data_IF_979977209779
#
_entry.id   IF_979977209779
#
_cell.length_a   1.000
_cell.length_b   1.000
_cell.length_c   1.000
_cell.angle_alpha   90.00
_cell.angle_beta   90.00
_cell.angle_gamma   90.00
#
_symmetry.space_group_name_H-M   'P 1'
#
loop_
_entity.id
_entity.type
_entity.pdbx_description
1 polymer ?
#
# COMPACT_ATOMS: atom_id res chain seq x y z
N UNK A 1 -3.58 -14.54 -14.41
CA UNK A 1 -3.05 -15.09 -13.12
C UNK A 1 -1.57 -14.50 -12.95
N UNK A 2 -1.04 -13.45 -11.57
CA UNK A 2 0.19 -13.08 -11.46
C UNK A 2 -0.07 -12.26 -10.07
N UNK A 3 -1.46 -12.68 -9.05
CA UNK A 3 -1.10 -11.62 -7.91
C UNK A 3 -0.47 -12.52 -6.76
N UNK A 4 -0.23 -13.82 -6.65
CA UNK A 4 0.70 -14.60 -5.78
C UNK A 4 1.93 -13.89 -5.60
N UNK A 5 2.67 -14.01 -6.89
CA UNK A 5 4.23 -13.14 -7.17
C UNK A 5 4.08 -12.02 -6.52
N UNK A 6 3.21 -10.81 -6.52
CA UNK A 6 3.36 -9.93 -5.41
C UNK A 6 3.20 -10.34 -3.99
N UNK A 7 2.17 -11.13 -3.81
CA UNK A 7 2.23 -11.24 -2.02
C UNK A 7 3.50 -12.17 -1.97
N UNK A 8 4.14 -13.63 -2.38
CA UNK A 8 5.42 -13.90 -2.04
C UNK A 8 6.71 -12.96 -1.27
N UNK A 9 6.44 -11.74 -2.80
CA UNK A 9 7.23 -10.77 -2.33
C UNK A 9 7.65 -9.37 -1.21
N UNK A 10 5.78 -9.70 -0.83
CA UNK A 10 5.22 -8.73 0.21
C UNK A 10 5.80 -9.64 1.80
N UNK A 11 5.03 -10.69 1.57
CA UNK A 11 5.20 -11.71 2.86
C UNK A 11 7.40 -11.78 2.87
N UNK A 12 8.28 -11.85 1.62
CA UNK A 12 9.54 -11.34 2.53
C UNK A 12 9.93 -10.42 2.73
N UNK A 13 9.27 -9.44 2.72
CA UNK A 13 9.78 -7.75 3.11
C UNK A 13 8.74 -7.78 4.88
N UNK A 14 7.32 -8.51 5.10
CA UNK A 14 6.99 -8.52 5.99
C UNK A 14 7.47 -9.69 7.35
N UNK A 15 8.40 -10.40 6.95
CA UNK A 15 9.52 -11.66 7.69
C UNK A 15 10.65 -11.07 7.99
N UNK A 16 10.58 -9.77 7.84
CA UNK A 16 12.14 -9.52 8.05
C UNK A 16 12.62 -9.31 9.58
N UNK A 17 13.72 -9.23 10.08
CA UNK A 17 13.64 -9.16 11.31
C UNK A 17 13.57 -7.38 11.66
N UNK A 18 13.09 -6.90 13.23
CA UNK A 18 13.10 -6.13 13.13
C UNK A 18 14.09 -4.88 12.71
N UNK A 19 15.04 -5.63 13.47
CA UNK A 19 16.66 -4.70 13.13
C UNK A 19 16.68 -4.28 11.30
N UNK A 20 16.59 -5.26 10.53
CA UNK A 20 16.27 -4.37 9.14
C UNK A 20 15.59 -3.29 9.07
N UNK A 21 14.20 -3.36 9.34
CA UNK A 21 13.30 -2.19 9.32
C UNK A 21 12.46 -2.44 10.39
N UNK A 22 11.83 -1.05 11.16
CA UNK A 22 10.99 -1.37 11.70
C UNK A 22 9.78 -1.52 11.45
N UNK A 23 8.64 -2.19 12.83
CA UNK A 23 7.38 -2.55 12.22
C UNK A 23 6.54 -1.07 11.58
N UNK A 24 6.01 -0.19 12.43
CA UNK A 24 5.95 1.13 11.42
C UNK A 24 6.37 1.29 10.08
N UNK A 25 7.43 0.69 9.36
CA UNK A 25 7.95 1.19 7.90
C UNK A 25 7.39 0.35 7.51
N UNK A 26 7.13 -1.19 8.24
CA UNK A 26 6.87 -1.83 6.81
C UNK A 26 4.96 -2.01 6.75
N UNK A 27 4.83 -1.18 8.18
CA UNK A 27 2.98 -1.03 7.49
C UNK A 27 3.10 -0.04 6.81
N UNK A 28 3.63 1.22 6.60
CA UNK A 28 3.35 2.01 5.72
C UNK A 28 4.24 1.78 4.35
N UNK A 29 4.93 0.53 4.56
CA UNK A 29 5.06 0.22 2.72
C UNK A 29 4.28 -0.45 2.43
N UNK A 30 3.41 -1.33 3.02
CA UNK A 30 2.38 -2.04 2.42
C UNK A 30 1.07 -2.06 2.24
N UNK A 31 0.54 -1.16 3.57
CA UNK A 31 -0.78 -0.36 3.56
C UNK A 31 -0.97 0.59 2.75
N UNK A 32 -1.24 0.25 1.91
CA UNK A 32 -2.08 1.07 1.02
C UNK A 32 -1.23 2.06 0.48
N UNK A 33 -0.37 2.78 0.58
CA UNK A 33 0.49 3.89 0.17
C UNK A 33 0.90 3.80 -1.54
N UNK A 34 0.21 4.41 -2.52
CA UNK A 34 1.05 4.67 -4.33
C UNK A 34 2.61 5.24 -3.60
N UNK A 35 2.59 5.89 -2.53
CA UNK A 35 4.39 6.54 -2.73
C UNK A 35 4.76 6.50 -1.44
N UNK A 36 5.66 6.13 -1.31
CA UNK A 36 6.71 5.64 -0.29
C UNK A 36 7.94 6.96 -0.34
N UNK A 37 8.21 7.17 1.04
CA UNK A 37 9.09 7.98 1.96
C UNK A 37 10.59 7.62 0.90
N UNK A 38 11.75 8.38 0.93
CA UNK A 38 13.05 8.14 0.73
C UNK A 38 13.75 6.90 1.50
N UNK A 39 13.44 7.02 2.67
CA UNK A 39 14.28 5.88 3.72
C UNK A 39 13.77 4.07 3.16
N UNK A 40 12.24 4.39 3.56
CA UNK A 40 11.31 3.03 3.00
C UNK A 40 11.89 2.67 1.74
N UNK A 41 11.69 3.33 0.57
CA UNK A 41 12.08 3.25 -0.85
C UNK A 41 13.53 2.86 -0.62
N UNK A 42 14.34 2.97 0.19
CA UNK A 42 15.84 2.71 -0.33
C UNK A 42 16.00 1.36 0.21
N UNK A 43 15.64 0.83 1.33
CA UNK A 43 15.28 -0.42 1.90
C UNK A 43 14.58 -1.07 1.05
N UNK A 44 13.49 -1.02 0.52
CA UNK A 44 12.78 -1.30 -0.60
C UNK A 44 13.60 -2.03 -1.39
N UNK A 45 14.49 -0.93 -2.15
CA UNK A 45 15.53 -1.07 -3.14
C UNK A 45 16.20 -2.38 -2.83
N UNK A 46 17.07 -2.11 -1.87
CA UNK A 46 17.91 -3.32 -1.37
C UNK A 46 17.42 -4.38 -1.20
N UNK A 47 16.33 -4.46 -0.26
CA UNK A 47 15.54 -5.89 -0.67
C UNK A 47 15.24 -6.68 -1.53
N UNK A 48 14.67 -5.92 -2.79
CA UNK A 48 14.35 -6.23 -4.44
C UNK A 48 15.71 -6.37 -4.65
N UNK A 49 16.75 -6.20 -4.35
CA UNK A 49 17.97 -6.69 -5.13
C UNK A 49 18.43 -8.42 -4.51
N UNK A 50 18.15 -8.00 -3.29
CA UNK A 50 18.23 -9.32 -2.54
C UNK A 50 17.39 -10.66 -2.83
N UNK A 51 16.68 -10.13 -2.83
CA UNK A 51 15.26 -11.34 -3.74
C UNK A 51 15.30 -11.44 -5.05
N UNK A 52 16.04 -10.64 -5.87
CA UNK A 52 16.14 -11.01 -7.18
C UNK A 52 17.23 -12.02 -7.49
N UNK A 53 18.47 -11.67 -6.19
CA UNK A 53 19.80 -12.91 -6.08
C UNK A 53 19.29 -13.88 -5.60
N UNK A 54 17.83 -14.45 -5.24
CA UNK A 54 17.32 -15.70 -4.72
C UNK A 54 17.35 -16.43 -5.88
N UNK A 55 17.12 -16.25 -7.10
CA UNK A 55 16.99 -16.90 -8.11
C UNK A 55 18.15 -17.99 -8.99
N UNK A 56 19.19 -16.74 -9.19
CA UNK A 56 20.10 -17.82 -9.77
C UNK A 56 21.18 -18.57 -8.83
N UNK A 57 21.46 -18.86 -7.50
CA UNK A 57 22.30 -19.03 -6.65
C UNK A 57 21.04 -19.89 -5.51
N UNK A 58 21.46 -21.03 -5.19
CA UNK A 58 20.76 -22.40 -4.40
C UNK A 58 21.49 -22.02 -3.18
N UNK A 59 22.53 -21.63 -2.74
CA UNK A 59 23.09 -21.16 -1.84
C UNK A 59 22.86 -19.49 -0.94
N UNK A 60 22.58 -19.28 -1.85
CA UNK A 60 21.97 -17.51 -1.81
C UNK A 60 20.15 -17.91 -1.19
N UNK A 61 19.66 -18.58 -1.77
CA UNK A 61 18.20 -18.98 -1.52
C UNK A 61 18.32 -19.71 0.22
N UNK A 62 18.74 -20.60 0.46
CA UNK A 62 18.67 -20.77 1.37
C UNK A 62 18.98 -20.17 2.82
N UNK A 63 20.21 -19.51 2.65
CA UNK A 63 20.39 -17.66 3.86
C UNK A 63 19.27 -16.96 3.32
N UNK A 64 19.01 -16.25 2.17
CA UNK A 64 18.05 -14.93 2.62
C UNK A 64 16.33 -15.35 2.78
N UNK A 65 15.89 -16.68 2.02
CA UNK A 65 14.62 -17.07 2.52
C UNK A 65 14.29 -18.65 2.32
N UNK A 66 14.85 -18.64 3.91
CA UNK A 66 14.87 -20.16 4.68
C UNK A 66 13.59 -20.80 4.78
N UNK A 67 12.52 -19.67 5.00
CA UNK A 67 11.05 -19.76 4.96
C UNK A 67 10.02 -20.54 3.71
N UNK A 68 11.57 -20.18 2.64
CA UNK A 68 9.99 -20.33 1.10
C UNK A 68 11.27 -21.49 0.84
N UNK A 69 9.84 -22.58 0.11
CA UNK A 69 10.75 -23.64 -0.58
C UNK A 69 10.49 -23.47 -2.48
N UNK A 70 11.58 -22.69 -2.36
CA UNK A 70 11.09 -22.63 -4.37
C UNK A 70 11.54 -23.82 -5.10
N UNK A 71 12.47 -24.95 -4.48
CA UNK A 71 12.49 -26.17 -5.43
C UNK A 71 11.03 -26.81 -5.64
N UNK A 72 9.84 -26.25 -5.73
CA UNK A 72 8.78 -26.19 -6.17
C UNK A 72 7.73 -26.42 -7.06
N UNK A 73 8.28 -24.68 -6.52
CA UNK A 73 8.15 -23.40 -8.62
C UNK A 73 8.48 -24.15 -9.58
N UNK A 74 7.62 -24.26 -10.60
CA UNK A 74 7.67 -24.44 -11.81
C UNK A 74 8.56 -23.23 -12.57
N UNK A 75 9.40 -23.70 -13.48
CA UNK A 75 10.54 -22.68 -14.31
C UNK A 75 9.55 -21.02 -14.77
N UNK A 76 9.12 -21.51 -15.26
CA UNK A 76 7.58 -20.08 -15.56
C UNK A 76 7.28 -19.29 -14.26
N UNK A 77 6.94 -19.89 -13.14
CA UNK A 77 6.77 -19.24 -11.68
C UNK A 77 7.95 -18.21 -11.14
N UNK A 78 9.56 -18.77 -11.43
CA UNK A 78 10.46 -18.40 -10.92
C UNK A 78 10.29 -17.28 -12.00
N UNK A 79 10.77 -17.36 -13.25
CA UNK A 79 10.69 -16.17 -13.95
C UNK A 79 9.84 -15.37 -13.64
N UNK A 80 8.35 -15.51 -13.49
CA UNK A 80 7.41 -14.35 -12.99
C UNK A 80 8.09 -13.71 -12.20
N UNK A 81 8.41 -14.50 -10.43
CA UNK A 81 8.75 -13.64 -9.79
C UNK A 81 10.21 -13.05 -9.91
N UNK A 82 11.40 -13.26 -10.30
CA UNK A 82 12.59 -12.81 -11.13
C UNK A 82 12.10 -11.63 -11.98
N UNK A 83 10.76 -11.62 -12.83
CA UNK A 83 10.78 -10.66 -13.49
C UNK A 83 10.34 -9.45 -12.60
N UNK A 84 9.42 -9.88 -11.31
CA UNK A 84 8.53 -8.89 -10.53
C UNK A 84 9.64 -8.30 -9.81
N UNK A 85 10.74 -8.81 -9.33
CA UNK A 85 11.76 -8.35 -8.32
C UNK A 85 12.54 -7.69 -9.15
N UNK A 86 13.04 -7.82 -10.63
CA UNK A 86 14.01 -6.91 -11.42
C UNK A 86 13.08 -5.62 -12.01
N UNK A 87 12.04 -5.58 -11.24
CA UNK A 87 11.56 -4.70 -12.16
C UNK A 87 10.87 -3.62 -10.67
N UNK A 88 11.42 -3.50 -9.66
CA UNK A 88 10.97 -3.38 -8.28
C UNK A 88 12.42 -2.80 -7.93
N UNK A 89 13.52 -3.16 -8.79
CA UNK A 89 14.59 -2.12 -8.96
C UNK A 89 15.01 -0.77 -9.29
N UNK A 90 15.68 0.04 -8.83
CA UNK A 90 16.04 1.30 -9.70
C UNK A 90 16.91 1.51 -10.54
N UNK A 91 16.60 1.04 -11.97
CA UNK A 91 17.28 0.87 -12.82
C UNK A 91 15.88 2.23 -13.57
N UNK A 92 16.82 2.37 -15.02
CA UNK A 92 16.67 3.59 -15.80
C UNK A 92 15.11 3.14 -16.67
N UNK A 93 15.42 1.77 -16.55
CA UNK A 93 14.42 0.85 -17.82
C UNK A 93 12.90 0.81 -17.01
N UNK A 94 13.03 0.83 -15.49
CA UNK A 94 12.05 0.55 -14.73
C UNK A 94 11.30 1.79 -14.00
N UNK A 95 11.28 2.69 -14.58
CA UNK A 95 10.77 4.16 -14.22
C UNK A 95 8.74 3.90 -13.92
N UNK A 96 8.18 4.05 -13.14
CA UNK A 96 6.81 3.85 -12.90
C UNK A 96 6.43 4.96 -12.26
N UNK A 97 5.36 5.71 -13.38
CA UNK A 97 4.62 6.87 -13.17
C UNK A 97 3.31 6.03 -12.19
N UNK A 98 3.47 6.30 -10.89
CA UNK A 98 2.66 5.80 -10.15
C UNK A 98 1.21 6.37 -10.36
N UNK A 99 1.96 7.45 -9.86
CA UNK A 99 0.71 8.30 -9.97
C UNK A 99 -0.46 9.00 -10.81
N UNK A 100 0.11 8.90 -12.26
CA UNK A 100 -0.27 8.74 -13.55
C UNK A 100 -1.57 7.80 -13.62
N UNK A 101 -0.82 6.21 -13.29
CA UNK A 101 -1.83 5.26 -13.08
C UNK A 101 -2.96 5.37 -12.26
N UNK A 102 -2.83 5.63 -10.78
CA UNK A 102 -3.51 6.01 -10.04
C UNK A 102 -4.67 6.92 -10.84
N UNK A 103 -4.44 8.07 -10.81
CA UNK A 103 -5.53 9.18 -11.41
C UNK A 103 -5.93 9.02 -12.46
N UNK A 104 -5.64 8.02 -13.59
CA UNK A 104 -6.28 7.14 -15.01
C UNK A 104 -7.19 6.30 -13.90
N UNK A 105 -7.00 5.41 -13.28
CA UNK A 105 -7.49 4.31 -12.86
C UNK A 105 -8.62 5.17 -11.92
N UNK A 106 -8.38 6.28 -11.07
CA UNK A 106 -9.59 6.82 -10.50
C UNK A 106 -10.42 7.45 -11.56
N UNK A 107 -10.20 8.09 -12.42
CA UNK A 107 -10.95 8.29 -13.52
C UNK A 107 -11.46 7.00 -13.93
N UNK A 108 -10.97 6.56 -14.79
CA UNK A 108 -11.81 5.13 -14.92
C UNK A 108 -12.72 4.39 -14.30
N UNK A 109 -12.53 4.74 -13.10
CA UNK A 109 -13.66 4.03 -11.58
C UNK A 109 -14.63 4.63 -11.24
N UNK A 110 -14.37 6.38 -12.05
CA UNK A 110 -15.38 7.09 -11.33
C UNK A 110 -16.86 7.48 -12.59
N UNK A 111 -16.02 7.12 -13.93
CA UNK A 111 -16.55 7.47 -15.00
C UNK A 111 -17.36 8.79 -15.41
N UNK A 112 -18.15 8.93 -15.89
CA UNK A 112 -19.41 10.08 -15.48
C UNK A 112 -19.50 10.71 -14.37
N UNK A 113 -19.41 10.40 -13.10
CA UNK A 113 -19.32 10.54 -11.67
C UNK A 113 -18.32 11.61 -11.59
N UNK A 114 -17.08 11.53 -12.31
CA UNK A 114 -15.81 12.26 -12.19
C UNK A 114 -16.21 13.58 -11.85
N UNK A 115 -17.39 14.29 -12.47
CA UNK A 115 -17.58 16.17 -11.90
C UNK A 115 -18.11 15.96 -10.57
N UNK A 116 -18.46 14.96 -9.99
CA UNK A 116 -19.62 14.65 -8.44
C UNK A 116 -18.35 14.01 -7.48
N UNK A 117 -17.03 13.67 -7.01
CA UNK A 117 -16.34 12.85 -7.01
C UNK A 117 -16.30 12.72 -5.23
N UNK A 118 -16.43 14.10 -5.16
CA UNK A 118 -16.53 14.34 -3.15
C UNK A 118 -17.86 13.35 -2.95
N UNK A 119 -18.92 13.99 -3.72
CA UNK A 119 -20.15 13.06 -2.90
C UNK A 119 -19.91 11.60 -3.04
N UNK A 120 -19.64 10.69 -4.10
CA UNK A 120 -19.17 9.38 -4.19
C UNK A 120 -18.51 9.05 -3.27
N UNK A 121 -17.70 9.75 -2.60
CA UNK A 121 -16.10 9.12 -1.50
C UNK A 121 -16.58 9.19 -0.40
N UNK A 122 -17.82 10.41 -0.31
CA UNK A 122 -18.36 10.59 1.42
C UNK A 122 -19.74 9.42 1.08
N UNK A 123 -20.28 8.73 -0.06
CA UNK A 123 -21.14 7.99 0.04
C UNK A 123 -20.51 6.59 0.59
N UNK A 124 -18.84 6.46 -0.16
CA UNK A 124 -18.26 5.33 -0.14
C UNK A 124 -17.70 4.90 1.42
N UNK A 125 -17.52 6.39 1.76
CA UNK A 125 -16.85 6.54 3.20
C UNK A 125 -18.31 5.69 4.48
N UNK A 126 -19.26 6.41 4.23
CA UNK A 126 -20.34 5.97 5.20
C UNK A 126 -21.25 4.56 4.74
N UNK A 127 -21.29 4.36 3.78
CA UNK A 127 -21.59 3.27 2.94
C UNK A 127 -21.51 1.82 2.94
N UNK A 128 -19.54 1.88 2.76
CA UNK A 128 -18.70 0.86 3.02
C UNK A 128 -17.76 1.03 3.96
N UNK A 129 -17.33 1.67 4.64
CA UNK A 129 -16.47 1.86 5.69
C UNK A 129 -17.14 1.93 6.81
N UNK A 130 -17.74 2.72 7.17
CA UNK A 130 -18.57 2.59 8.40
C UNK A 130 -19.45 1.56 8.74
N UNK A 131 -20.02 1.05 7.64
CA UNK A 131 -20.96 -0.15 7.42
C UNK A 131 -19.63 -1.62 7.66
N UNK A 132 -18.76 -1.25 7.83
CA UNK A 132 -17.50 -2.42 8.28
C UNK A 132 -16.85 -2.20 9.25
N UNK A 133 -17.45 -1.28 10.18
CA UNK A 133 -17.09 -0.96 11.57
C UNK A 133 -15.53 0.40 11.94
N UNK A 134 -15.43 0.78 10.72
CA UNK A 134 -14.42 1.79 10.50
C UNK A 134 -14.61 2.88 10.98
N UNK A 135 -15.15 2.86 12.20
CA UNK A 135 -15.61 4.20 13.17
C UNK A 135 -14.92 5.19 13.18
N UNK A 136 -13.66 4.98 13.33
CA UNK A 136 -12.53 6.13 13.54
C UNK A 136 -12.37 6.69 12.36
N UNK A 137 -12.54 6.59 11.21
CA UNK A 137 -12.49 7.43 9.81
C UNK A 137 -13.33 8.41 9.92
N UNK A 138 -13.08 9.92 10.24
CA UNK A 138 -14.10 10.81 10.06
C UNK A 138 -14.62 10.78 9.28
N UNK A 139 -15.92 11.59 9.08
CA UNK A 139 -16.61 11.71 8.11
C UNK A 139 -16.31 13.70 7.76
N UNK A 140 -15.87 14.19 8.52
CA UNK A 140 -15.73 15.93 8.60
C UNK A 140 -14.08 16.18 8.61
N UNK A 141 -14.21 16.90 7.71
CA UNK A 141 -12.81 18.12 7.80
C UNK A 141 -13.12 18.37 8.87
N UNK A 142 -12.13 18.31 9.92
CA UNK A 142 -12.34 19.39 11.01
C UNK A 142 -12.15 20.93 10.87
N UNK A 143 -13.06 21.54 12.11
CA UNK A 143 -13.56 23.24 11.72
C UNK A 143 -12.07 24.10 11.25
N UNK A 144 -11.06 23.60 11.11
CA UNK A 144 -9.70 24.53 10.93
C UNK A 144 -9.36 24.52 9.29
N UNK A 145 -9.75 24.24 8.52
CA UNK A 145 -9.91 24.30 7.02
C UNK A 145 -10.65 23.10 6.36
N UNK A 146 -11.54 23.72 5.28
CA UNK A 146 -12.20 23.49 4.58
C UNK A 146 -11.26 22.67 3.31
N UNK A 147 -10.31 22.84 3.20
CA UNK A 147 -9.12 21.79 2.61
C UNK A 147 -8.63 20.91 3.32
N UNK A 148 -8.85 20.67 4.42
CA UNK A 148 -8.27 19.43 5.28
C UNK A 148 -9.73 18.46 4.63
N UNK A 149 -9.72 17.69 3.81
CA UNK A 149 -9.77 16.30 3.72
C UNK A 149 -9.85 15.32 4.53
N UNK A 150 -10.75 14.51 5.08
CA UNK A 150 -10.53 13.17 5.69
C UNK A 150 -9.58 12.05 5.22
N UNK A 151 -8.65 11.87 6.33
CA UNK A 151 -7.50 11.28 5.56
C UNK A 151 -8.04 9.93 4.30
N UNK A 152 -9.31 9.49 4.39
CA UNK A 152 -9.96 8.59 3.41
C UNK A 152 -9.92 9.74 2.11
N UNK A 153 -10.57 10.83 2.48
CA UNK A 153 -10.73 11.66 0.80
C UNK A 153 -9.19 12.26 0.54
N UNK A 154 -8.40 12.24 1.12
CA UNK A 154 -6.50 12.70 0.78
C UNK A 154 -6.44 11.19 0.29
N UNK A 155 -6.61 10.24 0.94
CA UNK A 155 -5.83 8.92 0.16
C UNK A 155 -6.71 8.52 -1.54
N UNK A 156 -7.64 8.83 -1.20
CA UNK A 156 -8.93 8.87 -2.24
C UNK A 156 -8.06 9.59 -4.05
N UNK A 157 -7.98 10.39 -3.45
CA UNK A 157 -7.24 12.09 -4.26
C UNK A 157 -6.06 11.76 -4.38
N UNK A 158 -4.86 11.45 -3.84
CA UNK A 158 -3.56 11.18 -4.07
C UNK A 158 -3.25 9.61 -3.60
N UNK A 159 -4.08 8.95 -3.37
CA UNK A 159 -3.29 7.42 -3.01
C UNK A 159 -2.48 7.32 -2.08
N UNK A 160 -2.28 8.42 -1.13
CA UNK A 160 -1.59 8.05 -0.07
C UNK A 160 -2.20 8.19 1.53
N UNK A 161 -2.33 6.96 1.92
CA UNK A 161 -3.43 6.46 3.25
C UNK A 161 -2.54 6.99 4.25
N UNK A 162 -1.10 7.27 4.68
CA UNK A 162 -0.79 7.51 5.57
C UNK A 162 0.26 8.57 6.03
N UNK A 163 -0.62 9.77 6.07
CA UNK A 163 0.35 11.21 6.02
C UNK A 163 0.65 11.63 7.46
N UNK A 164 1.82 12.33 7.46
CA UNK A 164 2.27 12.68 8.50
C UNK A 164 2.75 14.27 7.78
N UNK A 165 2.70 15.46 8.15
CA UNK A 165 2.84 16.75 7.85
C UNK A 165 4.46 16.85 7.66
N UNK A 166 5.04 16.10 8.34
CA UNK A 166 6.60 16.34 8.27
C UNK A 166 7.40 15.36 7.52
N UNK A 167 6.89 14.94 6.57
CA UNK A 167 6.75 13.65 5.63
C UNK A 167 6.76 13.84 4.32
N UNK A 168 7.60 13.77 3.80
CA UNK A 168 7.31 13.90 1.79
C UNK A 168 7.62 12.49 1.23
N UNK A 169 6.41 12.27 0.86
CA UNK A 169 5.98 11.08 -0.25
C UNK A 169 6.53 11.11 -1.53
N UNK A 170 7.44 11.04 -2.34
CA UNK A 170 7.95 11.09 -3.33
C UNK A 170 8.17 10.04 -4.53
N UNK A 171 8.56 8.86 -3.52
CA UNK A 171 9.26 7.49 -4.56
C UNK A 171 8.18 6.81 -4.83
N UNK A 172 8.46 6.07 -6.31
CA UNK A 172 6.32 4.92 -6.63
C UNK A 172 7.05 3.71 -5.45
N UNK A 173 5.83 3.62 -4.98
CA UNK A 173 5.54 2.31 -4.23
C UNK A 173 5.58 1.27 -5.63
N UNK A 174 6.39 0.69 -5.89
CA UNK A 174 6.34 -0.57 -7.38
C UNK A 174 5.77 -2.07 -6.95
N UNK A 175 5.21 -1.93 -5.28
CA UNK A 175 4.45 -3.46 -4.97
C UNK A 175 3.16 -3.35 -5.32
N UNK A 176 2.54 -2.01 -5.31
CA UNK A 176 1.18 -1.53 -5.89
C UNK A 176 0.97 -1.83 -7.09
N UNK A 177 1.98 -2.18 -8.14
CA UNK A 177 2.01 -2.57 -9.41
C UNK A 177 1.29 -3.43 -9.88
N UNK A 178 0.49 -3.79 -10.92
CA UNK A 178 0.36 -5.44 -11.01
C UNK A 178 0.52 -5.24 -12.68
N UNK A 179 1.02 -6.43 -13.49
CA UNK A 179 0.83 -6.37 -14.83
C UNK A 179 -0.89 -6.91 -15.60
N UNK A 180 -0.63 -5.82 -16.55
CA UNK A 180 -1.88 -5.73 -17.29
C UNK A 180 -1.71 -6.51 -18.52
N UNK A 181 -3.16 -7.36 -18.57
CA UNK A 181 -3.07 -8.37 -20.34
C UNK A 181 -4.22 -7.89 -20.84
N UNK A 182 -4.15 -7.98 -22.15
CA UNK A 182 -5.04 -8.50 -23.05
C UNK A 182 -4.92 -9.44 -23.76
N UNK A 183 -6.46 -10.46 -23.89
CA UNK A 183 -6.13 -11.82 -25.03
C UNK A 183 -5.28 -12.73 -24.15
N UNK A 184 -5.03 -12.29 -23.16
CA UNK A 184 -3.33 -13.33 -22.58
C UNK A 184 -2.15 -12.83 -22.78
N UNK A 185 -1.64 -11.91 -23.58
CA UNK A 185 -0.97 -11.60 -23.43
C UNK A 185 -0.25 -9.76 -22.85
N UNK A 186 0.83 -9.82 -21.96
CA UNK A 186 1.42 -8.78 -21.48
C UNK A 186 1.10 -7.60 -22.70
N UNK A 187 0.57 -6.49 -21.82
CA UNK A 187 0.81 -5.19 -22.11
C UNK A 187 1.85 -4.32 -21.76
N UNK A 188 1.60 -3.86 -20.16
CA UNK A 188 2.04 -2.65 -19.66
C UNK A 188 1.71 -3.44 -17.95
N UNK A 189 2.47 -2.64 -17.21
CA UNK A 189 2.00 -2.96 -15.36
C UNK A 189 1.18 -1.60 -15.14
N UNK A 190 0.40 -1.74 -14.43
CA UNK A 190 -0.43 -0.55 -13.91
C UNK A 190 -0.65 -0.65 -12.25
N UNK A 191 -1.29 0.22 -11.32
CA UNK A 191 -1.72 0.49 -10.36
C UNK A 191 -3.20 -0.74 -10.05
N UNK A 192 -2.55 -1.61 -9.24
CA UNK A 192 -3.56 -2.60 -9.06
C UNK A 192 -4.53 -2.42 -7.92
N UNK A 193 -4.20 -1.71 -6.96
CA UNK A 193 -4.07 -1.85 -5.33
C UNK A 193 -5.60 -1.50 -5.27
N UNK A 194 -6.35 -1.85 -4.23
CA UNK A 194 -7.71 -1.29 -3.78
C UNK A 194 -7.66 0.49 -3.78
N UNK A 195 -8.62 1.18 -4.79
CA UNK A 195 -8.92 2.47 -4.29
C UNK A 195 -9.97 2.63 -4.14
N UNK A 196 -11.16 1.75 -3.44
CA UNK A 196 -12.64 2.10 -2.97
C UNK A 196 -12.58 2.37 -1.31
N UNK A 197 -11.54 1.19 -0.62
CA UNK A 197 -11.79 1.00 1.34
C UNK A 197 -10.19 1.52 1.29
N UNK A 198 -9.03 0.94 1.07
CA UNK A 198 -7.78 1.34 1.05
C UNK A 198 -7.63 0.69 2.40
N UNK A 199 -6.46 0.99 2.99
CA UNK A 199 -5.96 0.61 4.64
C UNK A 199 -7.04 0.44 5.40
N UNK A 200 -8.11 1.36 5.36
CA UNK A 200 -8.71 1.51 6.36
C UNK A 200 -10.03 0.64 6.86
N UNK A 201 -10.14 -0.40 6.11
CA UNK A 201 -10.66 -1.73 6.63
C UNK A 201 -10.28 -2.05 7.11
N UNK A 202 -8.63 -2.09 7.78
CA UNK A 202 -8.01 -3.01 8.95
C UNK A 202 -7.67 -1.99 9.51
N UNK A 203 -7.27 -0.81 9.61
CA UNK A 203 -6.68 0.23 10.06
C UNK A 203 -7.34 1.02 11.04
N UNK A 204 -7.18 1.28 12.46
CA UNK A 204 -7.59 1.92 13.68
C UNK A 204 -9.17 1.66 14.28
N UNK A 205 -9.21 0.03 13.80
CA UNK A 205 -10.57 -0.22 13.76
C UNK A 205 -10.98 -0.71 15.51
N UNK A 206 -9.87 -1.17 16.24
CA UNK A 206 -9.48 -1.50 17.92
C UNK A 206 -8.52 -1.14 18.11
N UNK A 207 -8.14 -0.42 19.55
CA UNK A 207 -7.28 -0.72 20.61
C UNK A 207 -7.47 -0.79 22.10
N UNK A 208 -6.81 -1.41 22.89
CA UNK A 208 -6.46 -1.82 24.30
C UNK A 208 -7.07 -0.37 24.74
N UNK A 209 -6.15 0.83 24.54
CA UNK A 209 -6.78 1.85 25.08
C UNK A 209 -7.69 2.34 24.81
N UNK A 210 -9.12 2.62 25.11
CA UNK A 210 -10.05 3.04 24.82
C UNK A 210 -10.41 4.52 24.11
N UNK A 211 -9.13 5.11 24.98
CA UNK A 211 -9.18 6.61 24.78
C UNK A 211 -8.70 7.12 23.41
N UNK A 212 -8.25 6.31 22.91
CA UNK A 212 -7.44 6.16 21.28
C UNK A 212 -9.00 6.64 20.10
N UNK A 213 -10.62 5.32 21.00
CA UNK A 213 -11.05 5.16 20.18
C UNK A 213 -12.16 6.46 20.52
N UNK A 214 -12.11 7.23 21.29
CA UNK A 214 -12.99 8.77 21.64
C UNK A 214 -12.96 9.51 20.06
N UNK A 215 -14.50 9.93 19.75
CA UNK A 215 -15.08 10.81 19.51
C UNK A 215 -16.13 12.04 19.79
N UNK A 216 -16.05 13.25 19.53
CA UNK A 216 -16.51 14.53 20.18
C UNK A 216 -17.18 14.93 18.84
N UNK A 217 -18.18 14.74 18.59
CA UNK A 217 -19.10 15.75 17.58
C UNK A 217 -18.57 15.13 16.25
N UNK A 218 -17.97 13.72 16.08
CA UNK A 218 -17.88 13.35 15.19
C UNK A 218 -16.51 13.61 14.43
N UNK A 219 -15.94 13.74 15.17
CA UNK A 219 -14.46 14.33 15.18
C UNK A 219 -13.76 13.33 16.25
N UNK A 220 -12.83 12.46 15.66
CA UNK A 220 -12.01 11.53 16.60
C UNK A 220 -10.75 12.38 17.19
N UNK A 221 -10.49 12.20 18.38
CA UNK A 221 -9.24 13.00 18.98
C UNK A 221 -7.80 12.41 18.66
N UNK A 222 -7.93 11.15 17.87
CA UNK A 222 -6.80 10.30 17.52
C UNK A 222 -7.21 9.94 16.03
N UNK A 223 -6.81 10.12 14.95
CA UNK A 223 -6.30 9.13 13.68
C UNK A 223 -6.23 8.05 13.59
N UNK A 224 -6.76 7.16 12.52
CA UNK A 224 -6.94 5.90 12.38
C UNK A 224 -5.26 5.09 12.71
N UNK A 225 -4.64 6.12 11.83
CA UNK A 225 -3.10 5.54 11.88
C UNK A 225 -2.72 5.53 13.42
N UNK A 226 -2.42 6.74 14.18
CA UNK A 226 -1.92 7.33 15.74
C UNK A 226 -2.52 5.83 16.18
N UNK A 227 -3.81 5.37 15.90
CA UNK A 227 -4.17 4.33 17.03
C UNK A 227 -4.09 2.62 16.70
N UNK A 228 -3.56 3.14 15.08
CA UNK A 228 -3.04 1.68 14.36
C UNK A 228 -1.52 1.29 15.25
N UNK A 229 -0.71 2.48 14.64
CA UNK A 229 0.88 2.70 15.44
C UNK A 229 0.74 2.42 16.55
N UNK A 230 -0.37 2.64 17.88
CA UNK A 230 -0.25 2.53 19.45
C UNK A 230 -0.15 0.83 19.36
N UNK A 231 -1.21 -0.08 18.39
CA UNK A 231 -1.42 -1.13 18.70
C UNK A 231 0.13 -1.86 18.09
N UNK A 232 0.92 -1.26 17.46
CA UNK A 232 2.10 -2.30 17.11
C UNK A 232 3.38 -1.70 17.95
N UNK A 233 3.40 -1.11 19.09
CA UNK A 233 4.14 -0.85 19.90
C UNK A 233 3.62 -1.82 21.43
N UNK A 234 2.37 -2.13 21.29
CA UNK A 234 1.94 -3.28 22.39
C UNK A 234 3.03 -4.64 22.14
#
# INVERSE_FOLDING_TARGET
MNLYQNYVALLGVTLESPDSMILRGKVHLLCGNSLLRAPSYQHFNGKSKSLFEIFPNCECRQRLAPLFKFGSLKYRERDGLQNVFRFWLAEEGHVFQIQQHYAERLKKLMGVGDDHRDGAFDWDLNMILKGRQSQQISSQAGNIDSTKSTEYRYRRETGIAFTYPEYEYSKPNKTAAGPVHYAGNYIHRAYVDDMQTGPFSACGLISTDERLLLSTHDQNDYRPIDVTEDNLLE
#
